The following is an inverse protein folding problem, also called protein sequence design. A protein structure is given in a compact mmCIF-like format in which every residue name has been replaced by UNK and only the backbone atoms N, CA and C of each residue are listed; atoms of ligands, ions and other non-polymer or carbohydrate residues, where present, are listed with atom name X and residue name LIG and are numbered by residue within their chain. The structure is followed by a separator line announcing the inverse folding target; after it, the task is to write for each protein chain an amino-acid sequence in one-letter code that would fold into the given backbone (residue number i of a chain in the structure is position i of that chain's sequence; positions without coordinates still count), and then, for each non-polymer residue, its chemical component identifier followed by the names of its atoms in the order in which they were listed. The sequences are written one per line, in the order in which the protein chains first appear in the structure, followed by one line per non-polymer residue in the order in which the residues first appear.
data_IF_197223277397
#
_entry.id   IF_197223277397
#
_cell.length_a   1.000
_cell.length_b   1.000
_cell.length_c   1.000
_cell.angle_alpha   90.00
_cell.angle_beta   90.00
_cell.angle_gamma   90.00
#
_symmetry.space_group_name_H-M   'P 1'
#
loop_
_entity.id
_entity.type
_entity.pdbx_description
1 polymer ?
#
# COMPACT_ATOMS: atom_id res chain seq x y z
N UNK A 1 7.82 6.26 -21.04
CA UNK A 1 7.03 5.84 -19.87
C UNK A 1 6.24 7.40 -19.21
N UNK A 2 4.91 7.57 -18.95
CA UNK A 2 4.43 8.69 -18.07
C UNK A 2 5.39 8.42 -16.45
N UNK A 3 5.80 10.11 -16.38
CA UNK A 3 5.98 9.82 -14.70
C UNK A 3 5.54 9.34 -13.67
N UNK A 4 4.27 9.53 -13.69
CA UNK A 4 3.33 9.56 -12.95
C UNK A 4 2.95 7.97 -12.83
N UNK A 5 2.97 7.12 -14.02
CA UNK A 5 2.73 5.70 -13.74
C UNK A 5 4.31 5.21 -13.51
N UNK A 6 5.15 5.61 -13.28
CA UNK A 6 6.71 5.70 -12.58
C UNK A 6 6.41 5.64 -11.29
N UNK A 7 5.29 6.55 -10.80
CA UNK A 7 5.27 7.06 -9.20
C UNK A 7 4.80 5.68 -8.81
N UNK A 8 3.67 5.38 -9.49
CA UNK A 8 2.43 4.01 -8.88
C UNK A 8 3.63 2.99 -9.22
N UNK A 9 4.62 2.35 -9.85
CA UNK A 9 5.00 1.08 -9.85
C UNK A 9 6.16 1.21 -8.76
N UNK A 10 7.07 2.51 -8.06
CA UNK A 10 7.19 2.65 -7.21
C UNK A 10 6.75 2.57 -5.89
N UNK A 11 5.44 3.04 -5.48
CA UNK A 11 4.42 2.49 -4.60
C UNK A 11 4.23 1.76 -4.43
N UNK A 12 3.89 0.44 -5.59
CA UNK A 12 3.62 -0.42 -5.61
C UNK A 12 4.43 -1.27 -5.17
N UNK A 13 5.67 -1.24 -5.48
CA UNK A 13 6.69 -1.91 -5.03
C UNK A 13 7.36 -1.51 -3.59
N UNK A 14 7.01 -0.71 -3.26
CA UNK A 14 6.80 0.22 -1.70
C UNK A 14 5.99 -0.57 -0.44
N UNK A 15 4.70 -0.68 -1.59
CA UNK A 15 3.39 -1.50 -0.74
C UNK A 15 3.65 -2.62 -0.23
N UNK A 16 4.49 -3.68 -1.42
CA UNK A 16 4.93 -5.10 -1.38
C UNK A 16 5.73 -5.24 -0.29
N UNK A 17 6.79 -4.63 -0.51
CA UNK A 17 7.91 -4.51 0.35
C UNK A 17 7.67 -4.27 2.13
N UNK A 18 7.16 -3.28 2.52
CA UNK A 18 6.58 -3.16 3.67
C UNK A 18 5.69 -4.21 4.12
N UNK A 19 4.10 -4.82 3.28
CA UNK A 19 3.41 -5.81 3.83
C UNK A 19 4.14 -6.93 4.02
N UNK A 20 4.97 -7.34 3.21
CA UNK A 20 6.39 -8.63 3.37
C UNK A 20 6.62 -9.00 4.59
N UNK A 21 7.33 -7.16 5.23
CA UNK A 21 8.03 -7.12 6.28
C UNK A 21 7.20 -6.86 7.38
N UNK A 22 6.12 -6.30 7.61
CA UNK A 22 5.13 -6.56 8.64
C UNK A 22 4.40 -8.29 8.88
N UNK A 23 4.31 -8.58 7.81
CA UNK A 23 3.40 -10.16 7.83
C UNK A 23 4.84 -11.31 8.43
N UNK A 24 5.92 -10.66 8.09
CA UNK A 24 6.97 -11.47 8.67
C UNK A 24 7.36 -10.93 9.96
N UNK A 25 7.26 -10.16 10.52
CA UNK A 25 7.31 -9.34 11.69
C UNK A 25 6.18 -10.15 12.97
N UNK A 26 4.65 -10.29 12.66
CA UNK A 26 3.72 -10.64 12.96
C UNK A 26 3.73 -12.03 13.24
N UNK A 27 4.16 -13.09 11.95
CA UNK A 27 4.69 -14.39 12.17
C UNK A 27 5.71 -14.48 13.30
N UNK A 28 6.19 -13.80 14.02
CA UNK A 28 7.30 -13.86 14.89
C UNK A 28 6.67 -13.90 16.08
N UNK A 29 5.39 -13.87 16.20
CA UNK A 29 4.59 -13.01 17.62
C UNK A 29 3.90 -14.39 17.87
N UNK A 30 3.61 -14.78 19.25
CA UNK A 30 2.83 -15.53 19.40
C UNK A 30 0.95 -14.92 19.10
N UNK A 31 -0.27 -15.90 18.54
CA UNK A 31 -0.97 -15.59 18.21
C UNK A 31 -1.88 -14.34 18.55
N UNK A 32 -1.62 -14.91 20.09
CA UNK A 32 -2.37 -14.34 21.02
C UNK A 32 -2.06 -12.82 21.34
N UNK A 33 -0.57 -11.94 21.04
CA UNK A 33 0.04 -11.07 20.76
C UNK A 33 -0.47 -10.49 19.34
N UNK A 34 -0.48 -10.80 17.91
CA UNK A 34 -1.44 -10.55 17.42
C UNK A 34 -2.49 -10.29 16.96
N UNK A 35 -3.49 -10.71 17.84
CA UNK A 35 -4.77 -11.12 18.22
C UNK A 35 -4.87 -10.16 19.12
N UNK A 36 -4.52 -9.45 20.09
CA UNK A 36 -4.51 -8.89 21.43
C UNK A 36 -4.88 -7.28 21.06
N UNK A 37 -6.41 -6.75 21.56
CA UNK A 37 -6.56 -5.45 21.19
C UNK A 37 -5.40 -4.58 22.06
N UNK A 38 -4.89 -3.47 21.05
CA UNK A 38 -4.36 -2.42 21.48
C UNK A 38 -4.89 -1.46 21.16
N UNK A 39 -5.78 -1.01 21.08
CA UNK A 39 -6.69 0.28 20.88
C UNK A 39 -6.37 0.69 19.37
N UNK A 40 -5.96 0.02 18.42
CA UNK A 40 -5.90 0.32 16.94
C UNK A 40 -7.48 0.75 16.36
N UNK A 41 -7.33 1.45 15.58
CA UNK A 41 -9.40 1.70 15.05
C UNK A 41 -9.36 0.58 15.22
N UNK A 42 -8.52 -0.52 14.32
CA UNK A 42 -9.16 -2.11 14.11
C UNK A 42 -9.20 -3.10 15.54
N UNK A 43 -8.48 -2.25 16.83
CA UNK A 43 -8.50 -2.95 17.74
C UNK A 43 -6.89 -3.79 17.59
N UNK A 44 -6.64 -4.80 17.03
CA UNK A 44 -5.32 -5.57 16.41
C UNK A 44 -4.29 -5.37 15.69
N UNK A 45 -3.22 -5.87 15.98
CA UNK A 45 -2.38 -6.02 14.60
C UNK A 45 -3.21 -6.95 13.52
N UNK A 46 -3.96 -8.34 13.94
CA UNK A 46 -4.94 -9.14 13.08
C UNK A 46 -5.62 -8.16 12.28
N UNK A 47 -6.70 -7.28 13.47
CA UNK A 47 -7.56 -6.49 12.70
C UNK A 47 -7.36 -5.27 11.59
N UNK A 48 -6.21 -4.96 11.89
CA UNK A 48 -5.46 -3.70 10.74
C UNK A 48 -5.09 -4.47 10.18
N UNK A 49 -4.09 -5.19 10.02
CA UNK A 49 -3.82 -6.17 8.47
C UNK A 49 -5.16 -7.01 7.79
N UNK A 50 -6.16 -7.62 8.42
CA UNK A 50 -7.70 -8.02 8.15
C UNK A 50 -8.06 -6.80 6.86
N UNK A 51 -8.38 -5.81 7.79
CA UNK A 51 -8.83 -4.22 7.04
C UNK A 51 -8.11 -3.71 5.58
N UNK A 52 -6.72 -3.64 5.65
CA UNK A 52 -5.74 -3.93 4.67
C UNK A 52 -6.26 -4.66 3.47
N UNK A 53 -6.59 -5.89 3.65
CA UNK A 53 -6.71 -6.60 2.63
C UNK A 53 -8.42 -6.64 2.24
N UNK A 54 -9.15 -6.70 3.24
CA UNK A 54 -10.87 -6.08 3.00
C UNK A 54 -11.02 -4.82 1.83
N UNK A 55 -9.96 -3.65 2.39
CA UNK A 55 -9.96 -2.35 1.49
C UNK A 55 -9.59 -2.36 0.00
N UNK A 56 -8.55 -3.27 -0.26
CA UNK A 56 -7.95 -3.94 -1.30
C UNK A 56 -8.61 -4.28 -1.90
N UNK A 57 -9.41 -5.73 -1.40
CA UNK A 57 -10.28 -6.18 -2.41
C UNK A 57 -11.54 -5.21 -3.16
N UNK A 58 -11.73 -4.72 -2.32
CA UNK A 58 -12.86 -3.66 -2.18
C UNK A 58 -12.07 -2.57 -3.60
N UNK A 59 -11.60 -2.20 -3.17
CA UNK A 59 -10.57 -1.28 -4.20
C UNK A 59 -10.78 -2.00 -5.67
N UNK A 60 -9.23 -2.87 -5.61
CA UNK A 60 -9.66 -3.71 -6.60
C UNK A 60 -10.28 -4.02 -7.74
N UNK A 61 -12.00 -4.44 -6.81
CA UNK A 61 -12.44 -5.06 -7.51
C UNK A 61 -13.37 -3.99 -8.48
N UNK A 62 -13.28 -2.76 -7.74
CA UNK A 62 -13.53 -1.26 -8.62
C UNK A 62 -12.89 -1.03 -9.81
N UNK A 63 -11.49 -1.23 -9.65
CA UNK A 63 -10.17 -0.93 -10.84
C UNK A 63 -10.66 -2.20 -11.84
N UNK A 64 -11.12 -3.28 -11.60
CA UNK A 64 -11.59 -4.23 -12.41
C UNK A 64 -12.48 -3.46 -13.30
N UNK A 65 -13.82 -2.86 -12.90
CA UNK A 65 -14.45 -2.05 -13.73
C UNK A 65 -14.35 -1.08 -14.45
N UNK A 66 -13.26 -0.51 -14.46
CA UNK A 66 -12.32 0.33 -14.87
C UNK A 66 -12.00 0.49 -16.43
N UNK A 67 -12.54 1.54 -17.18
CA UNK A 67 -13.09 1.35 -18.76
C UNK A 67 -11.68 0.28 -19.67
N UNK A 68 -10.64 0.57 -19.19
CA UNK A 68 -9.39 0.47 -19.75
C UNK A 68 -9.02 -0.88 -19.65
N UNK A 69 -10.25 -1.75 -18.78
CA UNK A 69 -10.41 -3.13 -18.70
C UNK A 69 -9.15 -4.30 -18.37
N UNK A 70 -8.33 -4.19 -17.59
CA UNK A 70 -7.25 -4.91 -17.61
C UNK A 70 -7.90 -6.27 -17.05
N UNK A 71 -7.51 -7.48 -17.66
CA UNK A 71 -7.81 -8.74 -17.79
C UNK A 71 -6.64 -9.38 -16.44
N UNK A 72 -5.86 -8.66 -16.03
CA UNK A 72 -4.97 -8.81 -14.95
C UNK A 72 -5.47 -8.71 -13.48
N UNK A 73 -6.60 -7.89 -13.58
CA UNK A 73 -7.74 -7.80 -12.37
C UNK A 73 -8.69 -8.75 -12.29
N UNK A 74 -9.00 -9.65 -13.53
CA UNK A 74 -10.23 -10.66 -13.76
C UNK A 74 -9.88 -11.80 -12.51
N UNK A 75 -9.02 -12.31 -11.65
CA UNK A 75 -8.80 -13.09 -10.78
C UNK A 75 -9.50 -12.34 -8.96
N UNK A 76 -9.93 -11.10 -9.77
CA UNK A 76 -10.91 -10.84 -8.43
C UNK A 76 -12.17 -11.22 -8.20
N UNK A 77 -12.76 -11.17 -9.32
CA UNK A 77 -13.93 -11.87 -9.95
C UNK A 77 -14.55 -13.04 -8.76
N UNK A 78 -13.05 -13.56 -8.32
CA UNK A 78 -13.56 -15.08 -7.59
C UNK A 78 -13.68 -14.39 -6.32
N UNK A 79 -13.74 -13.47 -5.70
CA UNK A 79 -13.99 -12.80 -4.07
C UNK A 79 -14.64 -12.37 -4.30
N UNK A 80 -15.84 -12.76 -3.25
CA UNK A 80 -16.87 -12.02 -2.94
C UNK A 80 -16.40 -10.62 -2.61
N UNK A 81 -17.71 -9.31 -2.48
CA UNK A 81 -17.25 -8.37 -2.29
C UNK A 81 -17.22 -8.00 -1.12
N UNK A 82 -16.46 -8.03 0.04
CA UNK A 82 -16.90 -7.26 0.96
C UNK A 82 -17.66 -6.39 1.48
N UNK A 83 -18.85 -6.66 2.68
CA UNK A 83 -19.63 -5.47 2.88
C UNK A 83 -19.28 -4.52 4.10
N UNK A 84 -18.86 -5.22 4.50
CA UNK A 84 -18.17 -4.14 6.12
C UNK A 84 -16.78 -4.32 5.99
N UNK A 85 -16.21 -3.03 6.37
CA UNK A 85 -14.45 -2.85 6.77
C UNK A 85 -14.22 -3.26 7.79
N UNK A 86 -15.02 -3.77 8.52
CA UNK A 86 -13.57 -4.38 9.82
C UNK A 86 -14.08 -6.12 10.05
N UNK A 87 -14.50 -6.73 8.45
CA UNK A 87 -14.73 -8.13 8.07
C UNK A 87 -13.12 -8.90 8.80
N UNK A 88 -13.46 -10.18 8.97
CA UNK A 88 -12.36 -10.85 9.08
C UNK A 88 -12.09 -11.68 7.59
N UNK A 89 -11.46 -11.56 6.69
CA UNK A 89 -11.55 -12.27 5.22
C UNK A 89 -10.57 -13.71 5.55
N UNK A 90 -9.83 -13.81 6.60
CA UNK A 90 -9.35 -15.11 7.02
C UNK A 90 -9.25 -15.79 8.13
N UNK A 91 -9.08 -16.79 8.37
CA UNK A 91 -9.16 -17.26 9.73
C UNK A 91 -8.22 -17.50 10.48
N UNK A 92 -7.02 -17.40 10.09
CA UNK A 92 -5.48 -16.78 10.87
C UNK A 92 -4.55 -16.20 10.14
N UNK A 93 -3.57 -16.06 10.38
CA UNK A 93 -2.53 -15.12 9.93
C UNK A 93 -2.07 -15.54 9.05
N UNK A 94 -1.34 -16.92 8.63
CA UNK A 94 -1.10 -17.21 7.96
C UNK A 94 -1.87 -17.18 6.75
N UNK A 95 -3.32 -17.92 7.02
CA UNK A 95 -4.43 -17.86 5.46
C UNK A 95 -3.91 -15.98 5.09
N UNK A 96 -4.14 -14.88 6.12
CA UNK A 96 -4.20 -13.38 5.72
C UNK A 96 -3.12 -13.37 4.94
N UNK A 97 -1.94 -13.82 5.29
CA UNK A 97 -0.67 -13.39 4.58
C UNK A 97 -0.63 -13.88 3.32
N UNK A 98 -1.11 -15.02 2.97
CA UNK A 98 -1.59 -15.76 1.85
C UNK A 98 -2.34 -14.89 0.69
N UNK A 99 -3.30 -14.34 1.85
CA UNK A 99 -4.21 -13.45 0.58
C UNK A 99 -3.52 -12.44 0.53
N UNK A 100 -2.80 -11.81 1.18
CA UNK A 100 -2.10 -10.38 1.30
C UNK A 100 -1.26 -10.44 -0.43
N UNK A 101 0.00 -11.35 -0.04
CA UNK A 101 1.41 -11.28 -1.01
C UNK A 101 0.44 -11.75 -2.41
N UNK A 102 -0.80 -12.83 -2.38
CA UNK A 102 -1.41 -12.72 -3.66
C UNK A 102 -2.25 -11.52 -4.33
N UNK A 103 -2.98 -10.50 -3.45
CA UNK A 103 -3.06 -8.94 -3.61
C UNK A 103 -2.01 -8.10 -4.20
N UNK A 104 -0.98 -8.41 -3.10
CA UNK A 104 0.08 -7.46 -3.55
C UNK A 104 0.81 -7.85 -5.49
N UNK A 105 0.98 -9.10 -5.23
CA UNK A 105 1.41 -9.63 -6.80
C UNK A 105 0.37 -9.25 -7.95
N UNK A 106 -1.16 -8.86 -7.92
CA UNK A 106 -1.93 -8.77 -8.63
C UNK A 106 -1.99 -6.91 -8.77
N UNK A 107 -1.60 -6.09 -7.47
CA UNK A 107 -1.01 -4.95 -7.91
C UNK A 107 -0.03 -4.23 -8.37
N UNK A 108 0.78 -5.39 -7.93
CA UNK A 108 2.44 -4.77 -9.09
C UNK A 108 1.94 -5.36 -10.42
N UNK A 109 1.46 -6.43 -10.57
CA UNK A 109 1.43 -6.78 -12.25
C UNK A 109 0.31 -5.96 -13.01
N UNK A 110 -0.79 -5.08 -12.35
CA UNK A 110 -1.32 -4.19 -13.19
C UNK A 110 -1.08 -3.15 -13.14
N UNK A 111 -0.44 -2.48 -12.26
CA UNK A 111 0.21 -1.27 -11.97
C UNK A 111 1.43 -1.39 -12.98
N UNK A 112 2.11 -2.43 -13.07
CA UNK A 112 2.97 -2.21 -14.28
C UNK A 112 2.05 -2.21 -15.80
N UNK A 113 1.08 -2.44 -16.12
CA UNK A 113 0.53 -2.04 -17.39
C UNK A 113 0.02 -0.53 -17.32
N UNK A 114 -0.11 0.28 -16.33
CA UNK A 114 -0.56 1.44 -16.49
C UNK A 114 0.07 2.43 -17.39
N UNK A 115 -0.32 2.97 -18.01
CA UNK A 115 -0.01 4.37 -18.90
C UNK A 115 -0.63 5.37 -18.69
N UNK A 116 -0.16 6.27 -19.92
CA UNK A 116 -0.82 7.32 -19.64
C UNK A 116 -2.25 7.59 -19.71
N UNK A 117 -2.50 7.03 -21.04
CA UNK A 117 -3.54 7.08 -21.51
C UNK A 117 -4.35 6.21 -20.69
N UNK A 118 -4.34 5.21 -20.08
CA UNK A 118 -4.98 4.45 -18.79
C UNK A 118 -5.41 5.23 -17.57
N UNK A 119 -4.55 6.27 -17.87
CA UNK A 119 -4.61 6.92 -16.39
C UNK A 119 -5.40 8.44 -16.58
N UNK A 120 -5.37 8.88 -17.80
CA UNK A 120 -6.14 9.81 -18.11
C UNK A 120 -8.03 9.77 -18.07
N UNK A 121 -8.25 7.87 -18.20
CA UNK A 121 -9.61 7.59 -18.20
C UNK A 121 -9.94 7.93 -16.76
N UNK A 122 -11.44 8.53 -16.19
CA UNK A 122 -12.03 8.18 -15.31
C UNK A 122 -12.40 6.61 -14.48
N UNK A 123 -12.41 6.32 -13.66
CA UNK A 123 -12.52 5.54 -12.91
C UNK A 123 -14.13 5.81 -12.31
N UNK A 124 -15.15 5.05 -12.60
CA UNK A 124 -16.50 4.75 -12.28
C UNK A 124 -16.63 4.02 -11.73
N UNK A 125 -17.70 3.95 -10.46
CA UNK A 125 -17.73 2.60 -9.82
C UNK A 125 -18.93 3.27 -9.06
N UNK A 126 -19.25 2.38 -7.80
CA UNK A 126 -20.53 2.16 -6.90
C UNK A 126 -19.71 1.96 -5.69
N UNK A 127 -20.11 2.82 -4.57
CA UNK A 127 -19.64 2.75 -3.26
C UNK A 127 -20.61 1.46 -2.42
N UNK A 128 -20.68 1.04 -1.26
CA UNK A 128 -20.98 -0.29 -0.03
C UNK A 128 -22.75 0.38 -0.70
N UNK A 129 -23.01 1.17 -0.77
CA UNK A 129 -24.25 1.59 -0.85
C UNK A 129 -25.01 1.64 -1.82
N UNK A 130 -24.44 1.09 -3.13
CA UNK A 130 -24.56 1.43 -4.32
C UNK A 130 -24.88 2.87 -4.93
N UNK A 131 -24.36 4.24 -4.59
CA UNK A 131 -24.13 5.28 -5.06
C UNK A 131 -23.27 5.42 -6.15
N UNK A 132 -23.76 5.72 -7.16
CA UNK A 132 -22.46 5.81 -8.09
C UNK A 132 -21.73 7.14 -8.12
N UNK A 133 -20.54 7.03 -8.36
CA UNK A 133 -19.43 7.75 -8.13
C UNK A 133 -18.20 8.08 -9.80
N UNK A 134 -17.83 9.09 -9.84
CA UNK A 134 -17.09 8.90 -11.28
C UNK A 134 -15.67 10.15 -10.59
N UNK A 135 -14.33 9.56 -10.33
CA UNK A 135 -13.51 10.06 -9.92
C UNK A 135 -11.82 10.05 -10.61
N UNK A 136 -11.48 10.79 -11.14
CA UNK A 136 -9.77 10.69 -11.94
C UNK A 136 -9.21 9.30 -11.17
N UNK A 137 -8.44 8.86 -12.34
CA UNK A 137 -7.77 6.62 -11.45
C UNK A 137 -6.79 7.31 -10.74
N UNK A 138 -5.82 8.23 -11.16
CA UNK A 138 -4.44 8.71 -10.66
C UNK A 138 -5.06 9.43 -9.40
N UNK A 139 -5.98 9.98 -8.92
CA UNK A 139 -6.21 10.35 -7.71
C UNK A 139 -6.60 9.20 -6.94
N UNK A 140 -7.46 8.64 -7.39
CA UNK A 140 -7.79 7.37 -6.42
C UNK A 140 -6.71 6.33 -6.47
N UNK A 141 -5.91 5.90 -7.17
CA UNK A 141 -4.64 5.34 -7.20
C UNK A 141 -3.58 5.59 -6.05
N UNK A 142 -3.93 7.48 -6.06
CA UNK A 142 -2.79 7.81 -4.60
C UNK A 142 -3.70 7.82 -3.62
N UNK A 143 -4.80 7.83 -3.16
CA UNK A 143 -6.10 7.17 -2.08
C UNK A 143 -5.84 5.92 -1.88
N UNK A 144 -5.43 5.11 -2.39
CA UNK A 144 -5.11 3.78 -2.08
C UNK A 144 -4.04 3.32 -1.59
N UNK A 145 -3.00 3.81 -2.54
CA UNK A 145 -1.72 3.45 -1.60
C UNK A 145 -1.20 4.82 -0.66
N UNK A 146 -1.60 5.72 -0.07
CA UNK A 146 -1.56 6.32 0.70
C UNK A 146 -2.30 6.24 2.11
N UNK A 147 -3.87 5.49 2.07
CA UNK A 147 -4.55 4.30 2.56
C UNK A 147 -3.69 3.42 3.21
N UNK A 148 -3.45 2.27 2.41
CA UNK A 148 -2.14 1.58 2.72
C UNK A 148 -1.08 2.26 3.95
N UNK A 149 -0.58 2.78 3.45
CA UNK A 149 0.57 3.37 4.54
C UNK A 149 -0.14 3.91 5.75
N UNK A 150 -0.96 5.05 5.81
CA UNK A 150 -2.09 5.23 6.80
C UNK A 150 -2.17 4.29 7.68
N UNK A 151 -2.60 3.05 7.73
CA UNK A 151 -2.82 2.29 8.20
C UNK A 151 -1.96 1.15 8.85
N UNK A 152 -0.86 0.80 7.63
CA UNK A 152 0.51 0.18 8.07
C UNK A 152 1.23 1.46 9.41
N UNK A 153 1.16 2.32 9.04
CA UNK A 153 1.65 3.38 10.29
C UNK A 153 0.98 2.99 11.60
N UNK A 154 -0.63 2.95 11.78
CA UNK A 154 -0.77 2.09 13.24
C UNK A 154 0.12 0.88 13.72
N UNK A 155 0.09 -0.20 12.48
CA UNK A 155 0.90 -1.64 12.78
C UNK A 155 1.83 -0.99 13.32
N UNK A 156 3.13 -0.46 12.76
CA UNK A 156 4.71 -0.09 12.60
C UNK A 156 4.33 0.38 14.41
N UNK A 157 3.41 1.23 14.87
CA UNK A 157 3.45 1.68 15.93
C UNK A 157 2.88 0.55 17.21
N UNK A 158 1.91 -0.57 17.05
CA UNK A 158 1.67 -1.11 17.78
C UNK A 158 3.21 -2.38 17.95
N UNK A 159 3.66 -2.30 16.73
CA UNK A 159 5.09 -3.03 16.83
C UNK A 159 6.26 -2.42 17.97
N UNK A 160 6.10 -1.09 17.78
CA UNK A 160 7.30 -0.23 18.34
C UNK A 160 6.93 -0.40 19.86
N UNK A 161 5.35 0.03 20.42
CA UNK A 161 4.93 -0.73 22.08
C UNK A 161 5.30 -1.67 22.21
N UNK A 162 5.54 -2.83 21.57
CA UNK A 162 5.76 -4.15 22.35
C UNK A 162 7.10 -4.33 22.05
N UNK A 163 8.35 -3.07 21.72
CA UNK A 163 9.37 -3.37 21.81
C UNK A 163 10.02 -3.86 20.23
N UNK A 164 9.07 -4.46 19.41
CA UNK A 164 9.21 -5.15 18.05
C UNK A 164 9.70 -3.78 16.91
N UNK A 165 11.33 -3.99 16.78
CA UNK A 165 12.11 -3.22 15.53
C UNK A 165 11.14 -3.62 14.38
N UNK A 166 10.50 -2.55 13.97
CA UNK A 166 10.46 -2.50 12.44
C UNK A 166 11.61 -1.87 11.38
N UNK A 167 12.30 -1.48 12.02
CA UNK A 167 13.66 -0.93 10.64
C UNK A 167 12.89 0.34 10.12
N UNK A 168 13.70 0.51 9.14
CA UNK A 168 13.40 1.57 8.34
C UNK A 168 12.10 1.49 7.33
N UNK A 169 11.62 2.48 7.36
CA UNK A 169 9.78 2.84 6.41
C UNK A 169 9.80 4.07 5.59
N UNK A 170 10.74 4.30 5.39
CA UNK A 170 11.11 5.46 4.10
C UNK A 170 10.36 4.76 3.23
N UNK A 171 9.98 5.76 2.09
CA UNK A 171 9.56 5.64 0.46
C UNK A 171 11.08 5.33 -0.09
N UNK A 172 11.63 6.62 0.30
CA UNK A 172 13.40 6.89 0.02
C UNK A 172 14.69 5.99 -0.20
N UNK A 173 14.38 4.78 0.79
CA UNK A 173 14.98 3.60 0.53
C UNK A 173 15.03 2.80 -0.74
N UNK A 174 13.60 2.81 -1.45
CA UNK A 174 12.91 2.17 -2.55
C UNK A 174 13.00 2.94 -4.03
N UNK A 175 13.44 4.52 -3.47
CA UNK A 175 13.59 5.08 -4.67
C UNK A 175 14.87 5.06 -5.63
N UNK A 176 15.07 5.16 -6.67
CA UNK A 176 16.20 4.87 -7.59
C UNK A 176 17.45 5.72 -7.42
N UNK A 177 18.49 5.45 -7.40
CA UNK A 177 19.26 6.52 -7.36
C UNK A 177 19.60 6.44 -8.94
N UNK A 178 20.00 7.96 -9.02
CA UNK A 178 20.34 8.39 -10.45
C UNK A 178 21.72 8.42 -10.55
N UNK A 179 22.44 7.79 -11.54
CA UNK A 179 24.10 7.37 -12.28
C UNK A 179 24.38 8.74 -11.96
N UNK A 180 25.62 9.03 -11.44
CA UNK A 180 26.69 10.31 -11.41
C UNK A 180 26.47 11.23 -12.62
N UNK A 181 26.23 11.10 -13.60
CA UNK A 181 25.98 11.76 -14.81
C UNK A 181 25.75 13.21 -14.47
N UNK A 182 24.63 13.16 -13.55
CA UNK A 182 23.57 13.94 -13.30
C UNK A 182 23.97 14.68 -11.95
N UNK A 183 24.74 14.66 -11.20
CA UNK A 183 25.26 15.37 -10.01
C UNK A 183 25.75 16.92 -10.32
N UNK A 184 24.55 17.57 -9.93
CA UNK A 184 25.82 19.08 -9.74
C UNK A 184 26.92 18.98 -9.70
N UNK A 185 28.05 20.10 -10.12
CA UNK A 185 29.05 20.13 -9.48
C UNK A 185 29.25 20.14 -7.79
N UNK A 186 29.86 19.59 -7.15
CA UNK A 186 29.79 19.91 -5.26
C UNK A 186 29.75 21.37 -5.11
N UNK A 187 29.15 22.00 -4.41
CA UNK A 187 29.26 23.00 -3.88
C UNK A 187 30.62 23.26 -3.34
N UNK A 188 31.26 24.66 -3.67
CA UNK A 188 32.50 25.27 -3.27
C UNK A 188 32.34 25.04 -1.44
N UNK A 189 33.10 24.42 -0.94
CA UNK A 189 33.11 25.24 0.31
C UNK A 189 32.92 26.82 0.70
N UNK A 190 31.82 27.42 0.98
CA UNK A 190 32.14 28.72 0.97
C UNK A 190 32.82 28.66 2.60
N UNK A 191 33.50 29.63 2.85
CA UNK A 191 34.31 30.01 4.05
C UNK A 191 32.97 30.48 4.76
N UNK A 192 32.71 28.92 5.91
CA UNK A 192 31.83 29.20 6.78
C UNK A 192 32.09 30.82 7.09
N UNK A 193 31.48 31.86 7.83
CA UNK A 193 31.68 32.80 8.32
C UNK A 193 32.09 32.37 9.71
N UNK A 194 32.78 33.32 10.48
CA UNK A 194 33.33 32.66 11.37
C UNK A 194 32.59 33.14 12.39
N UNK A 195 31.66 32.46 13.35
CA UNK A 195 30.73 32.68 14.91
C UNK A 195 31.68 33.34 15.48
N UNK A 196 31.34 34.87 15.18
CA UNK A 196 31.80 35.66 15.92
C UNK A 196 30.56 35.65 17.30
N UNK A 197 30.97 35.68 18.65
CA UNK A 197 31.85 36.45 19.44
C UNK A 197 30.92 37.15 20.66
#
# INVERSE_FOLDING_TARGET
MSELAGAFRLLAGYNRWMNERLYALAGDLPEAEVTADRGAFFGSIFGTLSHLVVADTIWLKRFRQHASGSEILAPMDALELPRVLDARPCVDLPALRARREWLDGIIVAWVDTLDAATLAVPLEYLNLRDDAFRRPLDGTLLHFFNHQTHHRGQITTLFAQMGVDVGVTDLFVRVPELSESALPPPLKKGDDPPCGG
#
